data_IF_338746445183
#
_entry.id   IF_338746445183
#
_cell.length_a   1.000
_cell.length_b   1.000
_cell.length_c   1.000
_cell.angle_alpha   90.00
_cell.angle_beta   90.00
_cell.angle_gamma   90.00
#
_symmetry.space_group_name_H-M   'P 1'
#
loop_
_entity.id
_entity.type
_entity.pdbx_description
1 polymer ?
#
# COMPACT_ATOMS: atom_id res chain seq x y z
N UNK A 1 13.65 -23.23 -6.59
CA UNK A 1 12.98 -22.30 -6.37
C UNK A 1 13.73 -20.72 -5.46
N UNK A 2 13.38 -19.69 -6.16
CA UNK A 2 13.82 -18.45 -5.58
C UNK A 2 13.05 -17.99 -4.25
N UNK A 3 13.29 -17.31 -3.40
CA UNK A 3 13.26 -16.42 -2.79
C UNK A 3 13.87 -15.24 -2.35
N UNK A 4 13.20 -14.40 -2.23
CA UNK A 4 13.84 -12.90 -2.06
C UNK A 4 12.65 -11.65 -1.09
N UNK A 5 13.40 -11.27 -0.86
CA UNK A 5 13.04 -10.32 0.62
C UNK A 5 13.22 -9.29 0.64
N UNK A 6 12.55 -8.03 0.61
CA UNK A 6 13.19 -6.43 0.45
C UNK A 6 12.38 -5.47 1.40
N UNK A 7 12.44 -4.49 2.17
CA UNK A 7 11.88 -3.61 2.62
C UNK A 7 11.85 -2.46 1.93
N UNK A 8 10.92 -1.53 1.69
CA UNK A 8 10.69 -0.83 1.21
C UNK A 8 10.19 0.69 2.02
N UNK A 9 10.60 1.68 2.51
CA UNK A 9 10.38 2.30 3.19
C UNK A 9 10.07 3.85 2.99
N UNK A 10 8.83 4.14 3.57
CA UNK A 10 8.29 5.46 3.20
C UNK A 10 8.62 6.47 4.65
N UNK A 11 8.44 7.56 4.57
CA UNK A 11 8.44 8.92 5.40
C UNK A 11 7.20 10.33 4.78
N UNK A 12 6.24 9.88 4.92
CA UNK A 12 5.01 10.52 4.10
C UNK A 12 4.61 11.92 4.87
N UNK A 13 5.37 13.40 4.42
CA UNK A 13 5.16 14.01 5.09
C UNK A 13 3.63 14.61 5.67
N UNK A 14 2.72 14.54 4.50
CA UNK A 14 1.49 14.45 4.98
C UNK A 14 0.55 13.23 5.53
N UNK A 15 -0.59 13.38 6.16
CA UNK A 15 -1.36 12.74 7.22
C UNK A 15 -1.71 11.40 5.70
N UNK A 16 -2.20 12.09 4.88
CA UNK A 16 -2.69 10.61 3.62
C UNK A 16 -1.75 11.46 2.52
N UNK A 17 -1.68 9.93 1.75
CA UNK A 17 -1.12 10.25 0.72
C UNK A 17 -0.80 8.87 -0.45
N UNK A 18 -1.17 8.74 -1.62
CA UNK A 18 -0.88 7.27 -2.61
C UNK A 18 0.12 7.41 -3.16
N UNK A 19 1.22 6.87 -2.93
CA UNK A 19 2.51 6.57 -3.52
C UNK A 19 2.50 5.30 -4.39
N UNK A 20 2.32 6.06 -6.09
CA UNK A 20 3.18 4.77 -6.40
C UNK A 20 4.19 4.06 -6.54
N UNK A 21 4.12 2.77 -6.27
CA UNK A 21 5.49 2.28 -5.84
C UNK A 21 5.71 0.94 -7.13
N UNK A 22 4.73 0.99 -8.12
CA UNK A 22 5.44 -0.22 -9.43
C UNK A 22 6.61 -0.30 -9.73
N UNK A 23 7.38 1.04 -9.79
CA UNK A 23 8.81 0.81 -10.40
C UNK A 23 9.35 0.26 -9.26
N UNK A 24 9.30 0.61 -7.96
CA UNK A 24 10.39 -0.50 -6.82
C UNK A 24 10.05 -1.61 -6.96
N UNK A 25 8.80 -2.01 -7.02
CA UNK A 25 8.66 -3.44 -7.27
C UNK A 25 9.22 -4.49 -8.41
N UNK A 26 8.88 -3.81 -9.57
CA UNK A 26 9.87 -3.89 -10.97
C UNK A 26 11.37 -4.25 -10.14
N UNK A 27 11.66 -3.37 -9.64
CA UNK A 27 12.93 -3.20 -9.65
C UNK A 27 13.71 -4.35 -8.49
N UNK A 28 12.98 -5.09 -7.53
CA UNK A 28 12.73 -6.13 -7.03
C UNK A 28 13.00 -6.84 -7.44
N UNK A 29 11.94 -7.13 -8.44
CA UNK A 29 11.62 -8.38 -9.34
C UNK A 29 13.01 -8.88 -9.85
N UNK A 30 13.51 -7.87 -11.15
CA UNK A 30 14.68 -7.71 -11.06
C UNK A 30 15.73 -8.52 -10.32
N UNK A 31 16.16 -7.95 -9.33
CA UNK A 31 17.02 -8.53 -8.04
C UNK A 31 16.75 -9.63 -7.71
N UNK A 32 15.69 -10.00 -7.64
CA UNK A 32 14.97 -11.50 -7.05
C UNK A 32 15.45 -12.85 -8.29
N UNK A 33 15.42 -12.69 -9.61
CA UNK A 33 15.67 -13.57 -10.91
C UNK A 33 14.52 -14.13 -11.06
N UNK A 34 13.75 -13.68 -10.30
CA UNK A 34 11.94 -14.66 -10.85
C UNK A 34 11.73 -14.43 -11.96
N UNK A 35 11.96 -15.74 -12.88
CA UNK A 35 11.06 -15.48 -14.06
C UNK A 35 9.48 -15.69 -13.89
N UNK A 36 8.93 -16.90 -12.98
CA UNK A 36 7.92 -17.44 -12.82
C UNK A 36 7.13 -17.69 -11.61
N UNK A 37 6.53 -17.23 -11.03
CA UNK A 37 6.39 -17.13 -9.43
C UNK A 37 5.06 -16.16 -9.11
N UNK A 38 5.32 -15.46 -8.01
CA UNK A 38 4.51 -14.86 -7.18
C UNK A 38 5.23 -13.75 -6.78
N UNK A 39 4.97 -12.32 -6.44
CA UNK A 39 5.34 -10.81 -5.99
C UNK A 39 4.04 -10.33 -4.77
N UNK A 40 4.76 -10.35 -3.64
CA UNK A 40 3.47 -10.43 -2.52
C UNK A 40 4.14 -8.92 -2.11
N UNK A 41 3.59 -7.89 -2.07
CA UNK A 41 3.45 -6.46 -1.40
C UNK A 41 2.51 -6.55 -0.45
N UNK A 42 3.05 -6.10 0.70
CA UNK A 42 2.37 -6.03 2.02
C UNK A 42 2.61 -4.78 2.79
N UNK A 43 1.74 -3.75 3.08
CA UNK A 43 2.23 -3.04 3.62
C UNK A 43 2.30 -3.38 5.58
N UNK A 44 3.55 -3.15 6.38
CA UNK A 44 3.83 -3.77 7.45
C UNK A 44 2.94 -2.55 8.80
N UNK A 45 2.22 -1.70 8.37
CA UNK A 45 2.11 -0.93 9.35
C UNK A 45 0.47 -0.78 9.64
N UNK A 46 -0.12 -0.73 10.68
CA UNK A 46 -1.73 -0.88 10.86
C UNK A 46 -2.54 0.11 10.23
N UNK A 47 -1.67 1.26 10.06
CA UNK A 47 -2.55 2.20 9.42
C UNK A 47 -1.78 2.76 8.08
N UNK A 48 -1.20 1.82 7.30
CA UNK A 48 -0.74 2.15 6.00
C UNK A 48 -1.39 0.57 4.94
N UNK A 49 -1.50 0.64 3.82
CA UNK A 49 -2.05 -0.15 2.58
C UNK A 49 -1.28 -0.17 1.63
N UNK A 50 -1.69 -1.52 1.09
CA UNK A 50 -0.81 -1.74 -0.33
C UNK A 50 -2.04 -2.12 -1.02
N UNK A 51 -2.48 -1.81 -2.45
CA UNK A 51 -3.82 -1.82 -2.84
C UNK A 51 -2.99 -1.56 -5.03
N UNK A 52 -4.15 -1.78 -5.68
CA UNK A 52 -3.62 -2.16 -7.17
C UNK A 52 -4.61 -0.99 -7.53
N UNK A 53 -4.84 -0.45 -8.35
CA UNK A 53 -5.74 0.26 -9.27
C UNK A 53 -4.86 1.06 -10.37
N UNK A 54 -5.77 2.18 -10.85
CA UNK A 54 -5.21 2.62 -12.00
C UNK A 54 -4.34 4.15 -11.15
N UNK A 55 -3.28 4.46 -12.04
CA UNK A 55 -2.73 5.98 -11.33
C UNK A 55 -2.89 7.05 -12.38
N UNK A 56 -4.22 7.77 -11.82
CA UNK A 56 -4.95 9.03 -12.41
C UNK A 56 -5.80 9.92 -10.92
N UNK A 57 -5.19 10.99 -11.02
CA UNK A 57 -5.17 11.92 -10.53
C UNK A 57 -6.45 12.43 -10.19
N UNK A 58 -7.82 12.25 -10.65
CA UNK A 58 -9.02 12.37 -10.46
C UNK A 58 -9.50 11.32 -9.53
N UNK A 59 -9.29 9.66 -9.96
CA UNK A 59 -9.32 8.76 -9.11
C UNK A 59 -8.72 8.84 -7.73
N UNK A 60 -7.79 9.49 -7.70
CA UNK A 60 -6.87 8.96 -6.43
C UNK A 60 -7.94 10.40 -5.62
N UNK A 61 -8.04 11.66 -6.05
CA UNK A 61 -9.07 12.66 -5.15
C UNK A 61 -10.49 11.99 -4.98
N UNK A 62 -10.89 10.96 -5.90
CA UNK A 62 -11.89 10.60 -5.09
C UNK A 62 -12.00 9.10 -4.18
N UNK A 63 -11.09 8.53 -4.74
CA UNK A 63 -10.58 7.72 -3.24
C UNK A 63 -10.58 8.81 -2.38
N UNK A 64 -10.03 9.48 -1.78
CA UNK A 64 -9.61 10.73 -1.12
C UNK A 64 -11.30 11.20 -0.10
N UNK A 65 -11.82 11.72 -0.60
CA UNK A 65 -13.09 11.83 -0.76
C UNK A 65 -13.58 10.82 0.09
N UNK A 66 -13.76 9.62 -0.79
CA UNK A 66 -14.89 8.41 -0.53
C UNK A 66 -14.65 8.12 0.85
N UNK A 67 -13.40 7.59 1.34
CA UNK A 67 -12.54 7.49 2.58
C UNK A 67 -12.57 8.21 3.64
N UNK A 68 -12.96 10.05 3.30
CA UNK A 68 -13.01 10.44 4.52
C UNK A 68 -14.76 10.75 4.35
N UNK A 69 -15.35 9.88 3.92
CA UNK A 69 -17.25 9.79 3.78
C UNK A 69 -17.47 8.51 4.40
N UNK A 70 -16.59 7.74 4.05
CA UNK A 70 -16.80 6.28 5.32
C UNK A 70 -16.24 6.48 6.88
N UNK A 71 -15.03 6.99 6.80
CA UNK A 71 -14.00 7.18 8.22
C UNK A 71 -13.47 8.71 7.88
N UNK A 72 -14.44 9.62 8.36
CA UNK A 72 -13.54 11.15 8.91
C UNK A 72 -13.10 10.89 9.49
N UNK A 73 -11.87 11.71 9.16
CA UNK A 73 -11.07 12.02 10.54
C UNK A 73 -11.34 13.11 11.43
N UNK A 74 -12.03 14.37 10.91
CA UNK A 74 -12.90 14.56 11.93
C UNK A 74 -14.47 14.39 12.35
N UNK A 75 -14.87 14.49 13.40
CA UNK A 75 -13.87 14.99 14.85
C UNK A 75 -13.24 13.75 15.49
N UNK A 76 -12.14 13.88 15.75
CA UNK A 76 -11.67 12.88 16.44
C UNK A 76 -11.75 12.13 17.42
N UNK A 77 -12.69 13.13 18.68
CA UNK A 77 -13.56 12.83 19.81
C UNK A 77 -14.91 11.34 19.39
N UNK A 78 -15.06 11.36 17.63
CA UNK A 78 -16.48 10.37 18.07
C UNK A 78 -15.69 9.01 17.59
N UNK A 79 -14.39 8.80 18.00
CA UNK A 79 -14.29 7.52 17.77
C UNK A 79 -13.57 6.64 19.27
N UNK A 80 -13.94 5.71 19.86
CA UNK A 80 -13.62 5.13 20.87
C UNK A 80 -12.01 4.66 21.00
N UNK A 81 -11.29 4.58 19.97
CA UNK A 81 -9.70 4.64 19.97
C UNK A 81 -9.45 5.18 20.25
N UNK A 82 -10.03 6.39 19.90
CA UNK A 82 -9.07 8.06 20.12
C UNK A 82 -8.89 8.06 21.37
N UNK A 83 -9.97 7.67 22.40
CA UNK A 83 -9.29 7.68 24.11
C UNK A 83 -8.13 7.64 24.32
N UNK A 84 -7.41 6.65 23.61
CA UNK A 84 -6.20 6.24 24.13
C UNK A 84 -5.40 7.22 24.03
N UNK A 85 -5.75 8.92 23.62
CA UNK A 85 -4.60 9.67 23.11
C UNK A 85 -4.20 9.68 22.19
N UNK A 86 -4.64 8.88 20.82
CA UNK A 86 -4.50 9.04 19.59
C UNK A 86 -5.39 9.48 19.04
N UNK A 87 -4.81 10.08 17.96
CA UNK A 87 -6.08 10.78 16.54
C UNK A 87 -6.35 9.91 15.16
N UNK A 88 -5.47 8.66 15.65
CA UNK A 88 -5.58 7.83 14.22
C UNK A 88 -6.64 6.49 13.78
N UNK A 89 -7.62 6.57 14.80
CA UNK A 89 -8.72 6.00 14.56
C UNK A 89 -9.23 5.40 12.83
N UNK A 90 -9.81 6.84 12.18
CA UNK A 90 -10.13 6.53 10.47
C UNK A 90 -8.39 6.10 9.89
N UNK A 91 -7.54 6.37 9.99
CA UNK A 91 -6.44 5.48 9.57
C UNK A 91 -6.40 4.11 9.75
N UNK A 92 -6.86 3.65 10.47
CA UNK A 92 -6.87 2.25 10.62
C UNK A 92 -8.43 1.37 10.20
N UNK A 93 -9.16 2.57 9.83
CA UNK A 93 -10.33 1.50 9.19
C UNK A 93 -10.16 2.21 7.97
N UNK A 94 -9.37 3.35 7.54
CA UNK A 94 -9.07 3.27 5.84
C UNK A 94 -8.18 2.18 5.55
N UNK A 95 -7.21 2.09 6.31
CA UNK A 95 -6.44 0.51 5.73
C UNK A 95 -7.04 -1.01 5.84
N UNK A 96 -7.97 -1.27 7.01
CA UNK A 96 -9.13 -1.83 6.38
C UNK A 96 -9.16 -2.11 5.70
N UNK A 97 -10.27 -1.18 4.77
CA UNK A 97 -11.31 -0.62 3.60
C UNK A 97 -10.47 -1.48 2.32
N UNK A 98 -8.92 -0.29 2.78
CA UNK A 98 -8.26 -0.52 1.28
C UNK A 98 -7.38 -1.87 1.07
N UNK A 99 -6.92 -2.51 2.23
CA UNK A 99 -6.35 -4.38 2.45
C UNK A 99 -5.02 -3.47 2.55
N UNK A 100 -4.55 -4.66 2.93
CA UNK A 100 -3.00 -4.76 3.78
C UNK A 100 -2.24 -5.48 2.50
N UNK A 101 -2.32 -6.27 1.73
CA UNK A 101 -1.65 -6.61 0.83
C UNK A 101 -2.18 -6.71 -0.73
N UNK A 102 -1.33 -7.14 -1.76
CA UNK A 102 -1.40 -8.01 -2.87
C UNK A 102 -0.23 -8.63 -3.33
N UNK A 103 -0.61 -9.72 -4.11
CA UNK A 103 -0.15 -10.48 -5.07
C UNK A 103 -0.11 -10.61 -6.59
N UNK A 104 1.06 -10.49 -7.23
CA UNK A 104 0.87 -10.33 -8.53
C UNK A 104 1.40 -11.32 -9.37
N UNK A 105 1.21 -11.90 -10.04
CA UNK A 105 1.47 -12.94 -10.58
C UNK A 105 3.08 -12.11 -11.42
N UNK A 106 4.45 -13.53 -11.76
CA UNK A 106 5.24 -13.22 -12.21
C UNK A 106 5.17 -13.99 -13.64
N UNK A 107 5.32 -13.84 -14.66
CA UNK A 107 5.49 -14.39 -16.10
C UNK A 107 6.45 -13.26 -16.95
N UNK A 108 7.31 -14.51 -16.84
CA UNK A 108 8.56 -14.37 -17.85
C UNK A 108 9.13 -13.06 -17.77
N UNK A 109 9.27 -12.82 -16.32
CA UNK A 109 10.05 -12.07 -15.75
C UNK A 109 9.66 -10.44 -15.34
N UNK A 110 8.34 -10.50 -15.43
CA UNK A 110 7.70 -9.64 -15.37
C UNK A 110 6.45 -9.62 -14.59
N UNK A 111 5.89 -8.36 -13.87
CA UNK A 111 4.72 -8.40 -13.26
C UNK A 111 3.55 -8.37 -14.23
N UNK A 112 2.12 -9.54 -14.06
CA UNK A 112 1.42 -9.99 -14.65
C UNK A 112 0.35 -9.13 -14.64
N UNK A 113 0.28 -7.85 -15.15
CA UNK A 113 -0.79 -6.42 -15.13
C UNK A 113 -2.03 -7.34 -16.09
N UNK A 114 -3.08 -6.34 -15.31
CA UNK A 114 -4.24 -6.03 -16.40
C UNK A 114 -4.14 -4.58 -17.05
N UNK A 115 -4.70 -4.17 -17.69
CA UNK A 115 -4.55 -2.94 -18.42
C UNK A 115 -4.33 -1.73 -17.08
N UNK A 116 -3.90 -0.99 -17.10
CA UNK A 116 -3.99 0.24 -15.67
C UNK A 116 -3.41 -0.50 -14.42
N UNK A 117 -3.38 -1.73 -14.42
CA UNK A 117 -2.97 -2.00 -12.97
C UNK A 117 -1.55 -1.46 -12.36
N UNK A 118 -1.43 -0.51 -11.39
CA UNK A 118 -0.28 -0.24 -10.86
C UNK A 118 -0.39 -0.33 -9.38
N UNK A 119 0.55 -0.70 -8.34
CA UNK A 119 1.31 -0.94 -7.05
C UNK A 119 0.66 0.32 -6.46
N UNK A 120 0.53 0.85 -5.37
CA UNK A 120 0.45 1.76 -4.59
C UNK A 120 0.26 1.52 -3.00
N UNK A 121 1.53 2.52 -2.53
CA UNK A 121 1.29 2.29 -1.07
C UNK A 121 0.19 3.63 -0.59
N UNK A 122 -0.66 3.38 0.20
CA UNK A 122 -1.63 4.05 0.62
C UNK A 122 -1.37 4.45 2.47
N UNK A 123 -0.76 5.85 2.65
CA UNK A 123 -0.54 6.11 4.14
C UNK A 123 -1.80 6.55 4.64
N UNK A 124 -2.27 6.69 5.51
CA UNK A 124 -3.46 7.14 6.45
C UNK A 124 -2.78 8.19 7.41
N UNK A 125 -1.70 7.49 7.94
CA UNK A 125 -1.81 8.46 9.55
C UNK A 125 0.30 8.40 9.00
N UNK A 126 0.37 9.65 8.26
CA UNK A 126 1.56 10.22 7.78
C UNK A 126 2.79 10.45 8.87
N UNK A 127 3.58 11.08 8.75
CA UNK A 127 4.99 11.67 9.56
C UNK A 127 5.48 10.70 10.58
N UNK A 128 5.17 9.50 10.30
CA UNK A 128 5.98 8.40 10.41
C UNK A 128 6.74 7.59 9.81
N UNK A 129 7.82 7.01 10.25
CA UNK A 129 8.64 5.94 9.35
C UNK A 129 7.64 4.82 8.72
N UNK A 130 7.39 4.34 8.19
CA UNK A 130 6.56 3.01 7.95
C UNK A 130 7.41 2.39 6.61
N UNK A 131 7.39 1.17 6.82
CA UNK A 131 7.76 0.17 5.48
C UNK A 131 6.70 -0.93 4.96
N UNK A 132 6.80 -1.05 3.73
CA UNK A 132 6.39 -2.00 3.38
C UNK A 132 7.35 -3.27 2.22
N UNK A 133 6.56 -4.73 3.01
CA UNK A 133 7.49 -5.65 2.73
C UNK A 133 7.45 -6.37 0.81
N UNK A 134 8.13 -6.74 0.52
CA UNK A 134 8.05 -7.05 -0.88
C UNK A 134 8.76 -8.91 -0.64
N UNK A 135 7.87 -9.85 -1.03
CA UNK A 135 8.82 -10.91 -1.01
C UNK A 135 8.37 -11.69 -2.14
N UNK A 136 9.12 -12.25 -3.09
CA UNK A 136 9.15 -13.39 -4.32
C UNK A 136 9.51 -14.01 -4.46
N UNK A 137 8.84 -15.18 -4.57
CA UNK A 137 8.66 -16.66 -5.15
C UNK A 137 8.71 -17.35 -6.17
N UNK A 138 9.45 -17.95 -6.58
CA UNK A 138 9.24 -18.81 -7.44
C UNK A 138 10.49 -19.03 -8.20
N UNK A 139 10.32 -19.61 -9.98
CA UNK A 139 11.91 -20.36 -10.51
C UNK A 139 12.64 -18.95 -11.62
#
# INVERSE_FOLDING_TARGET
>A
MKSYRKELWFDVPTRRAFVNITRPVEVCLRESGVREGLALVNAMHITASVFINDDESGLHQDYDKWLETLAPHEPVSQYLHNRTGEDNADAHMKRQLMGREVVVAVTQGKLDFGPWEQIFYGEFDGRRKKRALVKIIGE
#
